data_IF_239849957995
#
_entry.id   IF_239849957995
#
_cell.length_a   1.000
_cell.length_b   1.000
_cell.length_c   1.000
_cell.angle_alpha   90.00
_cell.angle_beta   90.00
_cell.angle_gamma   90.00
#
_symmetry.space_group_name_H-M   'P 1'
#
loop_
_entity.id
_entity.type
_entity.pdbx_description
1 polymer ?
#
# COMPACT_ATOMS: atom_id res chain seq x y z
N UNK A 1 15.41 15.29 -10.06
CA UNK A 1 14.06 14.73 -10.36
C UNK A 1 13.78 13.45 -10.46
N UNK A 2 13.34 12.31 -9.56
CA UNK A 2 13.09 11.31 -9.39
C UNK A 2 12.21 10.76 -10.60
N UNK A 3 12.59 9.91 -11.79
CA UNK A 3 11.58 9.65 -13.02
C UNK A 3 10.12 8.44 -12.14
N UNK A 4 9.28 9.10 -12.27
CA UNK A 4 7.57 8.30 -12.14
C UNK A 4 8.04 7.21 -12.83
N UNK A 5 8.29 5.75 -12.20
CA UNK A 5 8.51 4.70 -12.99
C UNK A 5 6.88 3.80 -13.06
N UNK A 6 6.65 4.27 -14.35
CA UNK A 6 5.60 3.74 -14.99
C UNK A 6 5.18 2.47 -14.60
N UNK A 7 4.21 2.61 -13.67
CA UNK A 7 3.84 0.95 -13.15
C UNK A 7 2.99 0.02 -14.51
N UNK A 8 4.04 -1.01 -14.40
CA UNK A 8 3.96 -1.97 -16.04
C UNK A 8 2.57 -2.91 -15.32
N UNK A 9 1.49 -2.71 -16.05
CA UNK A 9 0.12 -3.70 -15.30
C UNK A 9 -0.34 -3.32 -14.19
N UNK A 10 -1.23 -2.09 -13.88
CA UNK A 10 -1.72 -1.42 -12.75
C UNK A 10 -2.89 -2.21 -12.48
N UNK A 11 -2.65 -2.96 -10.86
CA UNK A 11 -3.74 -3.64 -10.39
C UNK A 11 -4.14 -3.12 -9.13
N UNK A 12 -5.60 -2.58 -9.20
CA UNK A 12 -6.44 -1.88 -8.40
C UNK A 12 -6.57 -3.11 -7.33
N UNK A 13 -6.20 -2.21 -6.33
CA UNK A 13 -6.97 -3.85 -4.71
C UNK A 13 -7.40 -2.70 -3.99
N UNK A 14 -8.65 -3.52 -3.46
CA UNK A 14 -9.88 -3.23 -2.50
C UNK A 14 -8.97 -3.84 -1.05
N UNK A 15 -9.29 -2.49 -0.11
CA UNK A 15 -9.48 -3.02 1.49
C UNK A 15 -10.36 -2.71 1.95
N UNK A 16 -11.42 -3.31 3.09
CA UNK A 16 -11.65 -2.60 3.86
C UNK A 16 -11.02 -2.38 5.57
N UNK A 17 -11.13 -1.20 5.51
CA UNK A 17 -10.81 -0.85 6.85
C UNK A 17 -11.31 -0.06 7.34
N UNK A 18 -11.19 -0.16 8.33
CA UNK A 18 -12.29 0.58 9.72
C UNK A 18 -12.29 2.22 9.27
N UNK A 19 -12.73 2.98 9.67
CA UNK A 19 -13.02 4.64 9.47
C UNK A 19 -12.17 5.29 9.73
N UNK A 20 -11.83 4.92 11.18
CA UNK A 20 -10.74 5.52 12.15
C UNK A 20 -9.48 5.55 11.50
N UNK A 21 -8.86 4.08 10.80
CA UNK A 21 -7.75 3.82 10.34
C UNK A 21 -7.68 4.45 8.73
N UNK A 22 -8.88 4.97 8.29
CA UNK A 22 -9.04 5.54 6.88
C UNK A 22 -8.45 7.09 7.33
N UNK A 23 -9.43 7.55 7.96
CA UNK A 23 -8.89 8.80 8.57
C UNK A 23 -7.68 9.40 8.82
N UNK A 24 -6.86 8.08 9.48
CA UNK A 24 -5.82 8.40 10.40
C UNK A 24 -4.79 8.43 8.62
N UNK A 25 -4.63 7.50 8.01
CA UNK A 25 -4.59 7.37 6.40
C UNK A 25 -4.72 9.17 5.40
N UNK A 26 -5.89 8.92 5.62
CA UNK A 26 -6.17 10.54 4.83
C UNK A 26 -5.23 11.54 5.86
N UNK A 27 -4.64 11.74 7.24
CA UNK A 27 -3.89 12.48 7.63
C UNK A 27 -2.58 12.77 7.20
N UNK A 28 -2.08 11.60 7.63
CA UNK A 28 -0.74 10.72 7.05
C UNK A 28 -0.55 11.31 5.42
N UNK A 29 -1.46 10.93 4.66
CA UNK A 29 -1.33 11.90 2.87
C UNK A 29 -0.96 13.04 3.09
N UNK A 30 -1.92 13.62 3.99
CA UNK A 30 -1.70 15.15 3.93
C UNK A 30 -0.23 15.57 4.71
N UNK A 31 -0.10 15.33 5.36
CA UNK A 31 1.17 15.27 6.24
C UNK A 31 2.05 14.98 5.13
N UNK A 32 2.30 14.45 4.28
CA UNK A 32 3.49 13.49 3.70
C UNK A 32 3.64 14.16 2.49
N UNK A 33 2.86 14.51 1.74
CA UNK A 33 1.91 15.04 0.60
C UNK A 33 1.90 14.06 -0.66
N UNK A 34 2.16 13.01 -0.02
CA UNK A 34 2.11 11.77 -1.17
C UNK A 34 0.04 11.11 -0.78
N UNK A 35 0.22 10.49 -2.03
CA UNK A 35 -1.35 9.64 -2.28
C UNK A 35 -1.22 8.66 -1.18
N UNK A 36 -2.53 8.16 -0.56
CA UNK A 36 -2.56 7.46 0.59
C UNK A 36 -2.28 5.72 -0.61
N UNK A 37 -2.31 5.79 -1.80
CA UNK A 37 -2.09 4.52 -2.51
C UNK A 37 -0.17 4.56 -2.38
N UNK A 38 0.11 5.43 -2.56
CA UNK A 38 1.59 5.34 -2.75
C UNK A 38 2.06 5.04 -0.78
N UNK A 39 1.54 5.75 0.40
CA UNK A 39 1.36 5.00 1.16
C UNK A 39 1.60 4.00 2.00
N UNK A 40 0.40 3.32 1.38
CA UNK A 40 -0.19 1.99 1.71
C UNK A 40 0.76 1.04 0.92
N UNK A 41 1.58 1.01 -0.50
CA UNK A 41 2.33 0.50 -0.92
C UNK A 41 3.66 0.18 -0.04
N UNK A 42 4.09 1.18 0.22
CA UNK A 42 5.48 1.32 1.07
C UNK A 42 5.49 0.39 2.21
N UNK A 43 4.14 0.63 2.91
CA UNK A 43 3.73 -0.01 4.33
C UNK A 43 3.52 -1.36 3.74
N UNK A 44 2.87 -1.62 2.90
CA UNK A 44 2.47 -3.15 2.52
C UNK A 44 4.41 -3.86 1.92
N UNK A 45 5.04 -3.31 1.41
CA UNK A 45 6.45 -3.76 0.85
C UNK A 45 7.31 -3.98 1.85
N UNK A 46 7.14 -2.85 3.00
CA UNK A 46 8.16 -3.13 4.40
C UNK A 46 7.72 -4.37 4.87
N UNK A 47 6.02 -4.46 5.21
CA UNK A 47 5.49 -5.59 6.19
C UNK A 47 6.16 -6.81 5.72
N UNK A 48 5.93 -7.47 3.92
CA UNK A 48 6.23 -8.53 3.49
C UNK A 48 7.85 -8.78 3.74
N UNK A 49 8.74 -7.29 3.37
CA UNK A 49 10.05 -7.64 3.67
C UNK A 49 10.26 -7.77 4.99
N UNK A 50 10.42 -7.46 6.21
CA UNK A 50 9.91 -7.75 7.50
C UNK A 50 9.52 -9.01 7.98
N UNK A 51 8.51 -9.56 7.41
CA UNK A 51 8.09 -10.65 7.82
C UNK A 51 7.62 -11.38 6.28
N UNK A 52 8.95 -12.50 5.73
CA UNK A 52 8.43 -13.20 5.26
C UNK A 52 7.80 -14.31 5.46
N UNK A 53 6.39 -13.99 5.44
CA UNK A 53 5.94 -15.00 6.29
C UNK A 53 5.04 -16.04 4.88
N UNK A 54 4.91 -16.85 4.39
CA UNK A 54 4.35 -18.53 3.78
C UNK A 54 3.15 -17.87 3.07
N UNK A 55 2.95 -17.41 2.02
CA UNK A 55 2.02 -17.51 0.90
C UNK A 55 2.17 -18.89 0.70
N UNK A 56 0.99 -19.60 1.59
CA UNK A 56 0.40 -20.76 0.63
C UNK A 56 -0.55 -20.64 -0.28
N UNK A 57 -0.03 -20.20 -1.55
CA UNK A 57 -1.33 -19.88 -2.57
C UNK A 57 -1.89 -21.38 -2.75
N UNK A 58 -2.93 -21.43 -1.96
CA UNK A 58 -4.29 -22.58 -2.75
C UNK A 58 -4.93 -21.96 -3.51
N UNK A 59 -4.13 -22.01 -4.82
CA UNK A 59 -5.25 -21.96 -6.10
C UNK A 59 -5.48 -23.31 -6.43
N UNK A 60 -6.92 -23.13 -6.30
CA UNK A 60 -7.48 -24.51 -6.72
C UNK A 60 -8.24 -24.59 -8.32
#
# INVERSE_FOLDING_TARGET
MAQKKKIKNPVVLFASVERKQHDALRALSFKSHRSIAELTRDAIERYITEKPTYIKAHVK
#
